data_IF_101040451714
#
_entry.id   IF_101040451714
#
_cell.length_a   1.000
_cell.length_b   1.000
_cell.length_c   1.000
_cell.angle_alpha   90.00
_cell.angle_beta   90.00
_cell.angle_gamma   90.00
#
_symmetry.space_group_name_H-M   'P 1'
#
loop_
_entity.id
_entity.type
_entity.pdbx_description
1 polymer ?
#
# COMPACT_ATOMS: atom_id res chain seq x y z
N UNK A 1 6.36 1.47 -20.29
CA UNK A 1 7.13 0.22 -19.57
C UNK A 1 6.51 -0.41 -18.32
N UNK A 2 6.24 -1.38 -17.52
CA UNK A 2 5.46 -1.74 -16.75
C UNK A 2 6.60 -2.14 -15.22
N UNK A 3 6.29 -1.70 -14.21
CA UNK A 3 6.99 -2.23 -12.90
C UNK A 3 6.65 -2.85 -12.02
N UNK A 4 7.11 -3.95 -11.18
CA UNK A 4 6.91 -4.35 -9.92
C UNK A 4 6.08 -3.65 -8.81
N UNK A 5 5.35 -3.56 -8.19
CA UNK A 5 4.71 -2.55 -6.86
C UNK A 5 5.86 -2.52 -6.19
N UNK A 6 6.09 -1.62 -5.89
CA UNK A 6 7.70 -0.92 -5.12
C UNK A 6 8.66 -0.73 -5.33
N UNK A 7 8.66 -1.11 -6.85
CA UNK A 7 10.03 -0.68 -8.15
C UNK A 7 9.65 0.01 -8.92
N UNK A 8 8.35 1.13 -9.40
CA UNK A 8 8.16 2.02 -10.24
C UNK A 8 7.95 3.52 -9.45
N UNK A 9 7.50 4.40 -9.92
CA UNK A 9 7.64 5.73 -9.37
C UNK A 9 5.59 5.56 -8.83
N UNK A 10 5.27 5.00 -8.93
CA UNK A 10 3.97 5.62 -7.57
C UNK A 10 3.84 5.23 -6.18
N UNK A 11 3.45 6.38 -5.99
CA UNK A 11 3.40 6.32 -4.42
C UNK A 11 2.32 5.38 -3.36
N UNK A 12 2.62 4.45 -3.20
CA UNK A 12 1.45 3.69 -3.04
C UNK A 12 0.96 3.78 -1.17
N UNK A 13 2.48 4.63 -0.70
CA UNK A 13 2.12 4.96 0.88
C UNK A 13 0.93 6.22 0.52
N UNK A 14 0.83 7.04 -0.30
CA UNK A 14 -0.53 7.89 -0.14
C UNK A 14 -1.77 7.57 -0.25
N UNK A 15 -1.35 6.23 -1.52
CA UNK A 15 -2.24 5.36 -1.66
C UNK A 15 -3.21 4.90 -0.64
N UNK A 16 -2.65 4.14 0.13
CA UNK A 16 -2.86 3.42 1.51
C UNK A 16 -3.48 4.55 2.23
N UNK A 17 -2.79 5.83 2.48
CA UNK A 17 -3.80 6.84 3.63
C UNK A 17 -4.92 7.64 2.92
N UNK A 18 -4.92 7.68 1.70
CA UNK A 18 -6.91 7.88 0.70
C UNK A 18 -7.54 6.96 0.87
N UNK A 19 -7.13 5.99 1.21
CA UNK A 19 -7.97 4.57 1.50
C UNK A 19 -8.61 4.24 2.86
N UNK A 20 -7.67 5.05 3.96
CA UNK A 20 -7.77 5.01 5.06
C UNK A 20 -8.51 6.19 5.62
N UNK A 21 -8.25 7.52 5.08
CA UNK A 21 -9.36 8.24 4.74
C UNK A 21 -11.03 8.19 4.56
N UNK A 22 -10.73 7.50 3.38
CA UNK A 22 -13.09 6.87 3.19
C UNK A 22 -13.01 6.24 3.62
N UNK A 23 -12.23 5.15 4.89
CA UNK A 23 -12.72 3.85 5.49
C UNK A 23 -13.16 2.94 4.53
N UNK A 24 -12.51 2.35 3.52
CA UNK A 24 -12.39 1.78 2.58
C UNK A 24 -11.92 0.02 3.74
N UNK A 25 -13.05 -0.89 3.45
CA UNK A 25 -12.90 -2.14 3.98
C UNK A 25 -13.13 -3.55 2.80
N UNK A 26 -13.08 -2.87 1.85
CA UNK A 26 -12.84 -4.10 0.53
C UNK A 26 -11.46 -4.55 0.40
N UNK A 27 -10.67 -5.54 0.06
CA UNK A 27 -9.76 -6.15 -0.17
C UNK A 27 -8.94 -5.62 -1.05
N UNK A 28 -7.51 -5.54 -0.86
CA UNK A 28 -6.45 -4.62 -1.87
C UNK A 28 -5.92 -6.22 -2.86
N UNK A 29 -6.16 -6.15 -3.77
CA UNK A 29 -5.76 -7.26 -5.45
C UNK A 29 -4.39 -6.27 -5.88
N UNK A 30 -3.65 -7.13 -6.01
CA UNK A 30 -2.70 -7.17 -6.99
C UNK A 30 -2.77 -7.84 -8.45
N UNK A 31 -2.33 -6.64 -9.06
CA UNK A 31 -2.24 -6.84 -10.79
C UNK A 31 -0.75 -6.72 -10.67
N UNK A 32 0.05 -7.82 -11.25
CA UNK A 32 1.46 -7.96 -11.42
C UNK A 32 1.99 -7.85 -13.00
N UNK A 33 2.61 -7.05 -13.40
CA UNK A 33 2.98 -7.01 -14.76
C UNK A 33 4.52 -6.25 -14.30
N UNK A 34 5.43 -6.90 -14.90
CA UNK A 34 7.10 -6.39 -15.26
C UNK A 34 7.69 -7.59 -16.14
N UNK A 35 8.68 -6.76 -17.31
CA UNK A 35 9.17 -7.67 -18.53
C UNK A 35 10.39 -7.98 -18.04
N UNK A 36 10.94 -7.35 -16.99
CA UNK A 36 12.27 -7.39 -16.47
C UNK A 36 12.33 -8.30 -15.40
N UNK A 37 12.05 -9.05 -14.76
CA UNK A 37 11.25 -9.54 -13.86
C UNK A 37 11.08 -11.14 -13.63
N UNK A 38 10.89 -12.40 -13.09
CA UNK A 38 10.47 -13.47 -12.96
C UNK A 38 9.28 -13.18 -12.62
N UNK A 39 7.84 -14.12 -13.03
CA UNK A 39 6.61 -13.65 -12.72
C UNK A 39 6.42 -14.44 -11.36
N UNK A 40 6.93 -15.55 -10.95
CA UNK A 40 6.18 -15.76 -9.27
C UNK A 40 7.07 -15.20 -8.59
N UNK A 41 8.89 -14.62 -8.46
CA UNK A 41 9.35 -14.05 -7.74
C UNK A 41 8.69 -12.64 -7.62
N UNK A 42 8.20 -11.94 -9.17
CA UNK A 42 7.62 -10.51 -8.44
C UNK A 42 6.23 -10.42 -7.84
N UNK A 43 5.38 -11.28 -8.38
CA UNK A 43 4.29 -11.53 -7.75
C UNK A 43 4.34 -11.77 -5.87
N UNK A 44 5.23 -12.74 -5.97
CA UNK A 44 5.20 -12.69 -4.41
C UNK A 44 5.58 -11.90 -3.56
N UNK A 45 7.06 -10.97 -4.21
CA UNK A 45 7.71 -9.75 -3.91
C UNK A 45 6.47 -8.39 -3.65
N UNK A 46 5.53 -8.39 -4.99
CA UNK A 46 4.75 -7.28 -4.68
C UNK A 46 3.38 -7.53 -3.52
N UNK A 47 3.02 -8.71 -3.53
CA UNK A 47 2.05 -9.36 -2.86
C UNK A 47 2.98 -8.85 -0.96
N UNK A 48 4.10 -8.80 -0.65
CA UNK A 48 4.59 -8.60 0.65
C UNK A 48 4.56 -7.52 0.75
N UNK A 49 4.67 -6.61 -0.46
CA UNK A 49 5.18 -5.30 -0.50
C UNK A 49 3.91 -4.10 0.11
N UNK A 50 2.64 -4.74 -0.85
CA UNK A 50 1.48 -4.16 -0.24
C UNK A 50 1.16 -4.37 0.99
N UNK A 51 1.24 -5.84 1.57
CA UNK A 51 1.34 -6.40 3.17
C UNK A 51 1.59 -5.19 4.03
N UNK A 52 2.94 -5.14 3.37
CA UNK A 52 4.00 -4.10 4.37
C UNK A 52 3.39 -3.07 4.91
N UNK A 53 2.70 -2.27 3.61
CA UNK A 53 2.48 -0.86 3.53
C UNK A 53 0.62 -0.39 3.75
N UNK A 54 0.23 -1.96 4.13
CA UNK A 54 -1.46 -1.95 3.92
C UNK A 54 -1.37 -1.67 5.73
N UNK A 55 -1.49 -0.37 6.57
CA UNK A 55 -1.33 -0.58 7.91
C UNK A 55 -2.69 0.43 8.18
N UNK A 56 -3.07 0.38 9.42
CA UNK A 56 -4.34 0.81 10.17
C UNK A 56 -3.95 2.48 10.53
N UNK A 57 -4.90 2.80 10.36
CA UNK A 57 -4.97 4.36 10.38
C UNK A 57 -4.84 4.72 12.24
N UNK A 58 -4.25 5.69 12.55
CA UNK A 58 -4.38 6.18 13.84
C UNK A 58 -6.31 6.36 14.46
N UNK A 59 -6.10 6.19 15.54
CA UNK A 59 -8.07 6.19 16.07
C UNK A 59 -7.86 7.18 17.06
N UNK A 60 -6.67 8.19 17.13
CA UNK A 60 -6.21 9.36 18.36
C UNK A 60 -6.21 10.24 17.18
N UNK A 61 -6.90 11.94 17.46
CA UNK A 61 -6.92 12.67 16.83
C UNK A 61 -5.42 13.11 17.71
N UNK A 62 -4.79 13.84 16.86
CA UNK A 62 -3.58 13.93 17.63
C UNK A 62 -3.39 14.90 18.56
N UNK A 63 -3.99 16.02 18.29
CA UNK A 63 -4.69 17.63 19.18
C UNK A 63 -5.39 17.31 20.16
N UNK A 64 -6.24 16.18 20.07
CA UNK A 64 -7.00 15.68 21.13
C UNK A 64 -6.43 15.04 22.18
N UNK A 65 -5.10 14.47 22.23
CA UNK A 65 -4.81 14.00 23.12
C UNK A 65 -3.82 15.00 23.85
N UNK A 66 -3.25 16.03 23.88
CA UNK A 66 -2.49 16.85 24.59
C UNK A 66 -3.53 18.11 25.24
N UNK A 67 -4.91 18.36 24.57
CA UNK A 67 -5.71 19.57 25.91
C UNK A 67 -6.55 19.32 27.08
N UNK A 68 -5.41 18.78 27.71
CA UNK A 68 -5.51 18.88 29.67
C UNK A 68 -4.54 19.98 30.19
#
# INVERSE_FOLDING_TARGET
DFRSPGRGGVDFEEIIRALNRVAYQGPLSVEWEDSGMDREHGAREAADFVRQIDFEPSRIAFDAQFAE
#
